data_IF_404979460414
#
_entry.id   IF_404979460414
#
_cell.length_a   1.000
_cell.length_b   1.000
_cell.length_c   1.000
_cell.angle_alpha   90.00
_cell.angle_beta   90.00
_cell.angle_gamma   90.00
#
_symmetry.space_group_name_H-M   'P 1'
#
loop_
_entity.id
_entity.type
_entity.pdbx_description
1 polymer ?
#
# COMPACT_ATOMS: atom_id res chain seq x y z
N UNK A 1 -7.94 2.51 -14.95
CA UNK A 1 -6.75 1.85 -14.16
C UNK A 1 -5.43 2.56 -13.31
N UNK A 2 -6.19 2.80 -12.20
CA UNK A 2 -4.74 3.27 -11.52
C UNK A 2 -3.93 2.30 -10.94
N UNK A 3 -2.46 3.54 -10.73
CA UNK A 3 -1.16 2.66 -10.33
C UNK A 3 -0.79 3.33 -9.48
N UNK A 4 -0.64 2.77 -8.50
CA UNK A 4 0.15 4.01 -7.06
C UNK A 4 1.40 3.11 -6.68
N UNK A 5 2.81 3.57 -6.96
CA UNK A 5 4.04 3.18 -6.79
C UNK A 5 4.09 3.12 -4.88
N UNK A 6 4.44 2.74 -4.53
CA UNK A 6 4.98 2.86 -2.88
C UNK A 6 6.30 2.97 -3.06
N UNK A 7 6.90 4.13 -2.09
CA UNK A 7 8.25 4.38 -2.48
C UNK A 7 8.76 3.19 -1.60
N UNK A 8 9.94 2.79 -2.28
CA UNK A 8 10.95 1.81 -1.38
C UNK A 8 12.26 2.38 -0.50
N UNK A 9 11.95 3.93 -0.30
CA UNK A 9 13.12 4.57 0.16
C UNK A 9 12.53 4.88 1.65
N UNK A 10 11.49 4.40 1.81
CA UNK A 10 10.56 4.42 3.50
C UNK A 10 11.37 3.61 4.47
N UNK A 11 10.64 3.73 5.82
CA UNK A 11 11.75 3.67 7.02
C UNK A 11 11.70 1.69 6.75
N UNK A 12 10.13 1.29 6.64
CA UNK A 12 9.98 -0.15 6.57
C UNK A 12 10.77 -0.90 5.04
N UNK A 13 11.50 0.38 4.29
CA UNK A 13 11.94 -0.14 2.88
C UNK A 13 11.28 -1.16 1.97
N UNK A 14 9.60 -0.87 2.34
CA UNK A 14 8.62 -1.96 1.20
C UNK A 14 9.35 -2.08 -0.21
N UNK A 15 9.15 -3.27 -0.45
CA UNK A 15 9.63 -3.72 -1.87
C UNK A 15 8.31 -5.13 -2.15
N UNK A 16 8.04 -4.91 -3.60
CA UNK A 16 7.38 -6.69 -3.78
C UNK A 16 7.50 -7.89 -2.84
N UNK A 17 8.68 -8.21 -2.80
CA UNK A 17 8.95 -9.45 -1.97
C UNK A 17 8.78 -9.23 -0.20
N UNK A 18 8.88 -7.94 0.24
CA UNK A 18 8.77 -8.03 1.21
C UNK A 18 6.98 -7.93 1.31
N UNK A 19 5.93 -7.29 0.70
CA UNK A 19 4.75 -7.54 0.54
C UNK A 19 4.01 -8.95 0.50
N UNK A 20 4.87 -9.69 -0.45
CA UNK A 20 4.47 -11.23 -0.62
C UNK A 20 4.87 -12.00 0.95
N UNK A 21 5.83 -11.53 1.42
CA UNK A 21 6.30 -12.54 3.05
C UNK A 21 5.82 -11.97 3.49
N UNK A 22 5.52 -10.61 3.66
CA UNK A 22 4.31 -10.45 4.77
C UNK A 22 2.89 -11.25 4.84
N UNK A 23 2.37 -11.55 3.84
CA UNK A 23 1.03 -12.11 3.41
C UNK A 23 -0.18 -10.78 3.61
N UNK A 24 0.49 -9.70 2.93
CA UNK A 24 -0.64 -8.65 3.42
C UNK A 24 -1.66 -8.84 2.04
N UNK A 25 -2.65 -8.37 2.89
CA UNK A 25 -4.10 -8.04 1.52
C UNK A 25 -3.71 -7.82 0.24
N UNK A 26 -4.49 -8.24 -0.58
CA UNK A 26 -3.65 -8.08 -2.39
C UNK A 26 -5.41 -7.14 -2.77
N UNK A 27 -4.57 -5.71 -3.42
CA UNK A 27 -4.96 -5.34 -3.47
C UNK A 27 -6.26 -5.99 -4.66
N UNK A 28 -7.76 -5.14 -5.37
CA UNK A 28 -8.44 -6.58 -6.20
C UNK A 28 -7.56 -6.28 -7.62
N UNK A 29 -6.78 -5.31 -8.14
CA UNK A 29 -6.30 -5.64 -9.79
C UNK A 29 -5.01 -6.24 -9.48
N UNK A 30 -4.43 -6.47 -7.95
CA UNK A 30 -2.86 -6.81 -7.61
C UNK A 30 -2.08 -6.43 -7.71
N UNK A 31 -1.17 -6.87 -7.62
CA UNK A 31 0.42 -6.26 -7.72
C UNK A 31 1.11 -6.62 -8.48
N UNK A 32 2.18 -5.04 -8.98
CA UNK A 32 3.40 -5.27 -9.94
C UNK A 32 4.21 -5.16 -9.40
N UNK A 33 5.75 -6.02 -9.65
CA UNK A 33 7.11 -5.36 -9.12
C UNK A 33 7.47 -4.95 -10.21
N UNK A 34 8.40 -3.44 -10.00
CA UNK A 34 9.14 -2.52 -11.18
C UNK A 34 10.76 -3.14 -11.27
N UNK A 35 11.19 -2.75 -12.25
CA UNK A 35 12.87 -3.00 -12.34
C UNK A 35 13.33 -3.43 -10.83
N UNK A 36 13.41 -2.61 -10.24
CA UNK A 36 14.20 -2.28 -9.04
C UNK A 36 13.83 -2.69 -7.57
N UNK A 37 12.45 -3.84 -8.24
CA UNK A 37 11.72 -4.32 -6.78
C UNK A 37 10.38 -3.60 -6.08
N UNK A 38 10.29 -2.18 -6.68
CA UNK A 38 9.63 -1.81 -6.54
C UNK A 38 8.22 -1.83 -6.54
N UNK A 39 7.01 -1.72 -5.21
CA UNK A 39 5.94 -2.31 -5.26
C UNK A 39 4.76 -1.39 -6.12
N UNK A 40 4.01 -1.95 -6.98
CA UNK A 40 2.86 -0.93 -7.67
C UNK A 40 1.69 -1.78 -7.00
N UNK A 41 0.93 -1.17 -6.73
CA UNK A 41 -0.11 -1.26 -6.29
C UNK A 41 -1.35 -1.00 -7.50
N UNK A 42 -2.26 -2.04 -8.21
CA UNK A 42 -2.98 -1.54 -9.16
C UNK A 42 -4.48 -1.61 -8.94
N UNK A 43 -5.33 -0.79 -9.02
CA UNK A 43 -6.77 -0.18 -8.79
C UNK A 43 -7.27 -0.42 -10.65
N UNK A 44 -8.50 -0.53 -10.48
CA UNK A 44 -9.92 0.09 -11.57
C UNK A 44 -9.70 1.68 -11.89
N UNK A 45 -9.64 1.83 -10.25
CA UNK A 45 -10.40 3.57 -10.25
C UNK A 45 -9.79 4.13 -8.20
N UNK A 46 -9.93 5.05 -8.18
CA UNK A 46 -9.88 5.77 -6.77
C UNK A 46 -10.47 5.31 -5.95
N UNK A 47 -11.92 4.73 -5.89
CA UNK A 47 -12.52 4.35 -4.80
C UNK A 47 -12.03 3.39 -4.60
N UNK A 48 -11.34 2.13 -5.51
CA UNK A 48 -11.21 0.94 -4.90
C UNK A 48 -9.77 1.32 -4.22
N UNK A 49 -8.76 1.90 -4.61
CA UNK A 49 -7.51 2.25 -4.03
C UNK A 49 -7.81 2.90 -2.66
N UNK A 50 -8.97 3.66 -2.55
CA UNK A 50 -9.59 4.24 -0.94
C UNK A 50 -9.81 2.98 -0.34
N UNK A 51 -10.97 2.21 -1.17
CA UNK A 51 -11.25 1.21 0.25
C UNK A 51 -10.42 0.06 0.44
N UNK A 52 -9.23 -0.04 -0.33
CA UNK A 52 -8.27 -1.41 0.09
C UNK A 52 -7.29 -0.26 1.15
N UNK A 53 -6.61 0.97 0.96
CA UNK A 53 -6.42 1.26 2.16
C UNK A 53 -7.11 1.77 3.16
N UNK A 54 -8.72 1.83 3.44
CA UNK A 54 -9.05 1.61 4.66
C UNK A 54 -9.44 -0.02 5.20
N UNK A 55 -8.97 -0.89 4.10
CA UNK A 55 -8.90 -2.60 4.58
C UNK A 55 -7.57 -2.28 5.21
N UNK A 56 -6.42 -1.78 4.60
CA UNK A 56 -5.20 -1.71 5.62
C UNK A 56 -5.16 -0.48 6.77
N UNK A 57 -6.04 -0.26 6.72
CA UNK A 57 -6.14 0.58 7.92
C UNK A 57 -7.03 -0.07 9.54
N UNK A 58 -7.87 -0.56 8.74
CA UNK A 58 -8.40 -2.31 9.79
C UNK A 58 -7.37 -3.10 9.83
N UNK A 59 -6.42 -3.64 9.47
CA UNK A 59 -5.84 -4.43 9.52
C UNK A 59 -4.37 -3.92 10.38
N UNK A 60 -4.39 -2.74 10.28
CA UNK A 60 -3.11 -1.83 11.29
C UNK A 60 -3.66 -0.98 12.55
N UNK A 61 -5.42 -1.24 12.83
CA UNK A 61 -5.61 -1.01 14.18
C UNK A 61 -5.41 -2.99 14.89
N UNK A 62 -5.38 -4.01 14.13
CA UNK A 62 -5.17 -4.88 14.90
C UNK A 62 -3.76 -5.67 14.77
N UNK A 63 -2.94 -4.43 14.17
CA UNK A 63 -1.47 -5.15 14.83
C UNK A 63 -1.09 -3.85 15.97
N UNK A 64 -0.77 -4.64 17.60
CA UNK A 64 -0.69 -4.21 18.49
C UNK A 64 0.58 -3.85 18.73
N UNK A 65 1.80 -3.87 18.17
CA UNK A 65 3.23 -3.63 17.81
C UNK A 65 3.31 -2.46 16.59
N UNK A 66 3.46 -1.34 17.35
CA UNK A 66 4.12 -0.24 16.17
C UNK A 66 4.90 -0.82 15.41
N UNK A 67 6.27 -1.22 16.32
CA UNK A 67 7.72 -1.59 15.33
C UNK A 67 7.82 -2.63 14.88
N UNK A 68 6.58 -3.61 14.73
CA UNK A 68 6.49 -4.96 14.00
C UNK A 68 6.97 -4.55 12.41
N UNK A 69 7.53 -5.24 11.39
CA UNK A 69 7.50 -5.32 10.15
C UNK A 69 6.60 -5.08 9.16
N UNK A 70 5.21 -5.82 10.07
CA UNK A 70 4.00 -5.65 9.43
C UNK A 70 3.66 -4.64 9.29
N UNK A 71 3.39 -3.49 10.37
CA UNK A 71 2.87 -2.30 10.86
C UNK A 71 3.28 -1.78 10.26
N UNK A 72 5.00 -1.55 10.01
CA UNK A 72 5.36 -0.40 9.06
C UNK A 72 5.01 -0.50 7.45
N UNK A 73 4.89 -1.67 7.70
CA UNK A 73 5.08 -1.70 5.50
C UNK A 73 3.23 -1.56 5.59
N UNK A 74 2.56 -1.81 5.84
CA UNK A 74 1.02 -1.31 6.26
C UNK A 74 0.77 0.00 6.37
N UNK A 75 1.85 0.85 6.92
CA UNK A 75 1.25 2.10 7.31
C UNK A 75 2.27 2.95 5.79
N UNK A 76 3.22 2.32 5.75
CA UNK A 76 3.45 3.03 4.66
C UNK A 76 2.90 2.83 3.02
N UNK A 77 2.72 1.84 2.70
CA UNK A 77 1.33 1.61 1.86
C UNK A 77 0.02 2.38 1.75
N UNK A 78 -0.43 2.30 3.10
CA UNK A 78 -1.77 3.77 3.51
C UNK A 78 -0.89 5.30 3.11
N UNK A 79 0.11 5.06 3.72
CA UNK A 79 0.40 6.80 3.39
C UNK A 79 0.84 6.96 1.98
N UNK A 80 1.30 5.62 1.20
CA UNK A 80 1.71 6.04 -0.65
C UNK A 80 0.21 6.26 -1.19
N UNK A 81 -0.87 5.14 -0.70
CA UNK A 81 -2.42 5.38 -1.26
C UNK A 81 -2.49 6.75 -0.67
N UNK A 82 -3.09 7.52 0.40
CA UNK A 82 -3.58 8.58 0.42
C UNK A 82 -2.57 9.94 0.18
N UNK A 83 -1.59 9.75 0.02
CA UNK A 83 -0.45 10.81 -0.78
C UNK A 83 -0.29 11.13 -1.98
N UNK A 84 -1.53 9.86 -2.62
CA UNK A 84 -1.06 10.11 -4.27
C UNK A 84 -2.00 10.69 -4.59
N UNK A 85 -1.84 11.80 -5.95
CA UNK A 85 -2.74 13.14 -6.43
C UNK A 85 -3.78 12.67 -6.77
N UNK A 86 -4.04 11.78 -7.25
CA UNK A 86 -5.21 11.12 -8.11
C UNK A 86 -6.23 10.71 -6.78
N UNK A 87 -6.25 10.28 -5.90
CA UNK A 87 -6.73 10.20 -4.61
C UNK A 87 -7.25 11.35 -3.62
N UNK A 88 -5.65 11.97 -3.63
CA UNK A 88 -6.18 13.60 -2.97
C UNK A 88 -7.11 14.41 -4.14
N UNK A 89 -7.18 14.48 -5.33
CA UNK A 89 -8.06 14.94 -5.72
C UNK A 89 -9.48 14.82 -5.75
N UNK A 90 -9.40 12.96 -5.97
CA UNK A 90 -10.79 12.53 -6.17
C UNK A 90 -11.54 12.64 -4.43
N UNK A 91 -10.75 12.73 -3.62
CA UNK A 91 -11.40 13.10 -1.94
C UNK A 91 -11.66 14.52 -1.81
N UNK A 92 -11.66 15.17 -2.42
CA UNK A 92 -11.57 16.97 -2.17
C UNK A 92 -12.89 17.06 -2.81
#
# INVERSE_FOLDING_TARGET
>A
MLRINVPSNTTSQVNFSTFEILQLPVPPNGVEAEINNDLILQFEDEEEAIAYADELEALSYQLTDKTEPRYLVVNDIIMAIRNDEFIQSYSR
#
